data_IF_664499964700
#
_entry.id   IF_664499964700
#
_cell.length_a   1.000
_cell.length_b   1.000
_cell.length_c   1.000
_cell.angle_alpha   90.00
_cell.angle_beta   90.00
_cell.angle_gamma   90.00
#
_symmetry.space_group_name_H-M   'P 1'
#
loop_
_entity.id
_entity.type
_entity.pdbx_description
1 polymer ?
#
# COMPACT_ATOMS: atom_id res chain seq x y z
N UNK A 1 -8.21 7.77 17.81
CA UNK A 1 -7.26 8.25 16.70
C UNK A 1 -7.45 7.85 15.44
N UNK A 2 -8.07 8.20 14.38
CA UNK A 2 -7.75 7.78 12.54
C UNK A 2 -6.49 7.97 12.10
N UNK A 3 -5.25 6.83 11.95
CA UNK A 3 -4.70 6.91 11.57
C UNK A 3 -4.22 7.81 10.25
N UNK A 4 -3.52 8.86 10.17
CA UNK A 4 -3.00 9.62 9.39
C UNK A 4 -2.01 9.46 8.40
N UNK A 5 -2.78 9.25 7.58
CA UNK A 5 -2.10 8.61 6.01
C UNK A 5 -0.95 9.45 4.94
N UNK A 6 -1.03 10.77 5.83
CA UNK A 6 -0.37 11.67 5.33
C UNK A 6 0.92 12.16 5.84
N UNK A 7 0.78 11.63 6.80
CA UNK A 7 2.08 11.70 7.58
C UNK A 7 3.06 11.06 9.06
N UNK A 8 1.45 9.85 9.10
CA UNK A 8 1.97 8.94 10.32
C UNK A 8 2.86 7.91 9.33
N UNK A 9 3.54 7.24 10.58
CA UNK A 9 4.61 6.54 10.16
C UNK A 9 3.88 4.94 9.58
N UNK A 10 4.49 4.97 8.24
CA UNK A 10 3.96 3.94 7.56
C UNK A 10 4.95 2.45 7.68
N UNK A 11 4.30 1.48 8.31
CA UNK A 11 4.95 -0.19 8.50
C UNK A 11 4.13 -0.84 7.95
N UNK A 12 5.36 -1.81 8.03
CA UNK A 12 4.40 -3.06 7.11
C UNK A 12 3.45 -3.76 7.67
N UNK A 13 3.31 -3.62 9.43
CA UNK A 13 2.29 -3.98 9.91
C UNK A 13 1.16 -2.78 10.05
N UNK A 14 1.00 -1.79 9.46
CA UNK A 14 -0.25 -0.79 9.10
C UNK A 14 -1.33 -1.08 8.71
N UNK A 15 -2.48 -1.72 9.02
CA UNK A 15 -3.53 -1.67 8.33
C UNK A 15 -3.97 -0.90 7.52
N UNK A 16 -4.36 -1.56 6.40
CA UNK A 16 -5.22 -1.28 5.38
C UNK A 16 -6.67 -1.37 6.01
N UNK A 17 -7.67 -0.18 6.20
CA UNK A 17 -8.33 -0.34 6.31
C UNK A 17 -9.90 0.21 5.40
N UNK A 18 -10.85 1.02 6.04
CA UNK A 18 -11.81 2.17 5.21
C UNK A 18 -11.44 3.11 5.22
N UNK A 19 -10.55 3.31 5.94
CA UNK A 19 -10.09 4.73 5.78
C UNK A 19 -8.36 4.84 5.16
N UNK A 20 -8.11 3.88 4.33
CA UNK A 20 -6.86 4.26 3.54
C UNK A 20 -6.82 4.95 2.37
N UNK A 21 -6.07 5.99 2.23
CA UNK A 21 -5.71 6.95 1.46
C UNK A 21 -3.93 6.55 0.37
N UNK A 22 -4.30 6.89 -0.62
CA UNK A 22 -3.25 6.71 -1.29
C UNK A 22 -2.37 7.87 -1.55
N UNK A 23 -1.54 8.40 -0.93
CA UNK A 23 -1.47 9.54 -0.25
C UNK A 23 0.53 9.49 -1.00
N UNK A 24 0.60 10.67 -1.09
CA UNK A 24 2.57 10.57 -1.37
C UNK A 24 2.93 9.82 -0.46
N UNK A 25 2.39 9.99 0.59
CA UNK A 25 3.33 8.88 2.23
C UNK A 25 3.43 7.49 1.92
N UNK A 26 2.29 6.92 1.62
CA UNK A 26 2.05 5.99 0.92
C UNK A 26 2.44 5.40 -0.43
N UNK A 27 2.94 6.35 -1.42
CA UNK A 27 3.47 6.45 -2.24
C UNK A 27 4.98 6.59 -2.04
N UNK A 28 5.39 7.34 -1.48
CA UNK A 28 6.95 6.60 -0.62
C UNK A 28 7.02 5.64 -0.24
N UNK A 29 6.39 4.79 1.01
CA UNK A 29 6.53 3.58 1.43
C UNK A 29 6.65 2.58 0.24
N UNK A 30 5.66 2.97 -0.55
CA UNK A 30 5.86 1.58 -1.34
C UNK A 30 7.59 1.74 -2.24
N UNK A 31 7.43 2.75 -2.99
CA UNK A 31 8.97 2.93 -3.56
C UNK A 31 10.51 2.53 -2.73
N UNK A 32 10.34 2.78 -1.72
CA UNK A 32 11.08 2.05 -0.73
C UNK A 32 10.92 0.66 -0.36
N UNK A 33 9.81 0.31 -0.60
CA UNK A 33 9.61 -1.58 -0.46
C UNK A 33 10.22 -2.31 -1.65
N UNK A 34 9.78 -1.61 -2.52
CA UNK A 34 9.54 -2.27 -3.97
C UNK A 34 10.22 -1.46 -5.09
N UNK A 35 11.13 -0.62 -4.97
CA UNK A 35 12.14 -0.13 -6.21
C UNK A 35 11.20 1.47 -6.41
N UNK A 36 12.22 1.79 -6.95
CA UNK A 36 11.89 2.83 -7.46
C UNK A 36 11.23 2.58 -9.23
N UNK A 37 10.27 0.82 -10.09
CA UNK A 37 9.52 0.89 -10.77
C UNK A 37 8.28 0.70 -10.24
N UNK A 38 8.26 0.71 -8.66
CA UNK A 38 6.68 0.75 -8.63
C UNK A 38 5.98 1.48 -9.35
N UNK A 39 4.35 1.19 -9.16
CA UNK A 39 3.42 2.06 -9.83
C UNK A 39 2.44 1.29 -9.13
N UNK A 40 1.06 2.75 -9.04
CA UNK A 40 -0.42 2.47 -8.72
C UNK A 40 -0.57 1.93 -10.20
N UNK A 41 -1.66 1.03 -10.10
CA UNK A 41 -2.45 0.75 -11.76
C UNK A 41 -3.90 0.30 -10.93
N UNK A 42 -4.68 0.27 -12.19
CA UNK A 42 -5.98 0.27 -11.48
C UNK A 42 -6.49 -0.76 -11.05
N UNK A 43 -6.05 -2.14 -11.83
CA UNK A 43 -6.10 -3.39 -11.05
C UNK A 43 -5.44 -3.66 -9.16
N UNK A 44 -4.19 -3.38 -9.08
CA UNK A 44 -3.70 -3.17 -7.42
C UNK A 44 -4.67 -2.31 -7.00
N UNK A 45 -5.06 -1.33 -7.16
CA UNK A 45 -5.87 -0.41 -6.63
C UNK A 45 -6.78 -1.35 -6.05
N UNK A 46 -7.76 -1.54 -7.19
CA UNK A 46 -9.05 -2.50 -6.73
C UNK A 46 -8.94 -3.35 -6.11
N UNK A 47 -7.84 -4.17 -5.95
CA UNK A 47 -7.22 -5.50 -4.97
C UNK A 47 -6.91 -5.14 -3.98
N UNK A 48 -6.40 -3.31 -3.30
CA UNK A 48 -6.15 -2.53 -1.96
C UNK A 48 -7.45 -2.95 -1.43
N UNK A 49 -8.39 -2.38 -2.37
CA UNK A 49 -9.73 -1.75 -1.50
C UNK A 49 -10.97 -2.68 -2.19
N UNK A 50 -10.65 -3.62 -1.76
CA UNK A 50 -11.85 -4.70 -1.76
C UNK A 50 -12.42 -5.20 -0.90
N UNK A 51 -12.30 -4.61 0.24
CA UNK A 51 -12.95 -5.00 1.56
C UNK A 51 -12.38 -5.71 2.42
N UNK A 52 -11.35 -6.84 1.50
CA UNK A 52 -10.97 -7.98 2.70
C UNK A 52 -9.55 -6.83 3.43
N UNK A 53 -9.60 -7.75 4.96
CA UNK A 53 -8.65 -7.20 5.64
C UNK A 53 -7.12 -7.33 5.25
N UNK A 54 -6.40 -6.61 5.23
CA UNK A 54 -4.85 -6.27 4.70
C UNK A 54 -4.29 -5.19 5.75
N UNK A 55 -2.85 -6.04 5.58
CA UNK A 55 -1.72 -4.88 5.90
C UNK A 55 -0.85 -4.28 4.66
N UNK A 56 0.16 -3.44 5.07
CA UNK A 56 0.79 -2.61 4.01
C UNK A 56 1.82 -3.75 3.20
N UNK A 57 2.22 -4.29 4.26
CA UNK A 57 3.04 -5.57 4.64
C UNK A 57 2.69 -6.60 3.46
N UNK A 58 1.39 -7.08 2.88
CA UNK A 58 0.73 -7.75 2.09
C UNK A 58 0.59 -7.27 0.82
N UNK A 59 0.20 -5.51 0.74
CA UNK A 59 0.22 -4.60 -0.15
C UNK A 59 1.55 -4.84 -1.00
N UNK A 60 3.03 -4.49 -0.19
CA UNK A 60 4.05 -4.79 -1.00
C UNK A 60 4.42 -6.10 -1.35
N UNK A 61 4.17 -7.30 -0.94
CA UNK A 61 3.95 -8.38 -1.26
C UNK A 61 3.22 -8.63 -2.30
N UNK A 62 1.92 -8.26 -2.78
CA UNK A 62 0.94 -8.33 -4.08
C UNK A 62 1.70 -7.67 -5.00
N UNK A 63 2.23 -6.39 -4.73
CA UNK A 63 2.90 -5.94 -6.07
C UNK A 63 4.29 -6.71 -6.45
N UNK A 64 5.05 -7.48 -5.28
CA UNK A 64 6.01 -7.92 -5.90
C UNK A 64 5.46 -9.11 -6.60
N UNK A 65 4.47 -9.65 -6.24
CA UNK A 65 4.35 -10.95 -6.79
C UNK A 65 4.14 -10.09 -8.31
N UNK A 66 3.07 -9.58 -8.19
CA UNK A 66 2.56 -9.14 -10.05
C UNK A 66 3.75 -8.58 -10.67
N UNK A 67 4.56 -7.74 -10.28
CA UNK A 67 5.98 -7.71 -10.81
C UNK A 67 7.05 -8.53 -11.22
N UNK A 68 6.82 -9.92 -10.27
CA UNK A 68 8.04 -10.51 -11.12
C UNK A 68 7.28 -11.43 -11.43
N UNK A 69 6.25 -11.08 -12.50
CA UNK A 69 5.55 -11.69 -13.78
C UNK A 69 6.15 -11.05 -14.75
#
# INVERSE_FOLDING_TARGET
MAFNWHSDLITRDTPVNDHYRNTQNVRRFMIEQCGPSFRFDRPFMAWINNGEPKNMGQVVDEWLRLSSL
#
